data_IF_432073233978
#
_entry.id   IF_432073233978
#
_cell.length_a   1.000
_cell.length_b   1.000
_cell.length_c   1.000
_cell.angle_alpha   90.00
_cell.angle_beta   90.00
_cell.angle_gamma   90.00
#
_symmetry.space_group_name_H-M   'P 1'
#
loop_
_entity.id
_entity.type
_entity.pdbx_description
1 polymer ?
#
# COMPACT_ATOMS: atom_id res chain seq x y z
N UNK A 1 -22.86 -18.60 -9.43
CA UNK A 1 -21.66 -18.47 -9.46
C UNK A 1 -20.43 -17.45 -9.15
N UNK A 2 -20.97 -15.94 -9.28
CA UNK A 2 -20.38 -15.04 -8.38
C UNK A 2 -20.15 -14.86 -7.09
N UNK A 3 -20.98 -15.29 -6.52
CA UNK A 3 -20.52 -15.37 -4.69
C UNK A 3 -19.29 -15.80 -5.22
N UNK A 4 -19.34 -17.23 -5.24
CA UNK A 4 -17.98 -18.04 -5.02
C UNK A 4 -16.56 -17.37 -5.69
N UNK A 5 -16.56 -16.21 -6.71
CA UNK A 5 -16.05 -15.42 -6.75
C UNK A 5 -15.57 -14.30 -5.99
N UNK A 6 -16.27 -13.94 -5.46
CA UNK A 6 -16.25 -12.84 -4.79
C UNK A 6 -15.29 -13.22 -3.53
N UNK A 7 -16.05 -14.17 -2.59
CA UNK A 7 -15.55 -15.02 -1.81
C UNK A 7 -13.56 -15.75 -2.15
N UNK A 8 -13.58 -16.20 -3.36
CA UNK A 8 -12.48 -16.52 -3.09
C UNK A 8 -11.30 -15.50 -3.20
N UNK A 9 -11.66 -14.24 -4.17
CA UNK A 9 -11.34 -13.19 -4.11
C UNK A 9 -10.90 -12.18 -2.61
N UNK A 10 -11.86 -12.43 -1.74
CA UNK A 10 -11.77 -11.87 -0.05
C UNK A 10 -10.73 -12.87 0.34
N UNK A 11 -10.99 -14.25 0.01
CA UNK A 11 -9.83 -14.80 0.41
C UNK A 11 -8.14 -14.71 0.14
N UNK A 12 -8.02 -14.17 -0.99
CA UNK A 12 -6.68 -14.10 -1.67
C UNK A 12 -6.09 -12.53 -1.29
N UNK A 13 -7.06 -11.64 -1.00
CA UNK A 13 -7.01 -10.44 -0.62
C UNK A 13 -6.61 -10.35 0.99
N UNK A 14 -7.12 -11.52 1.96
CA UNK A 14 -7.32 -11.18 3.18
C UNK A 14 -5.53 -12.20 3.39
N UNK A 15 -5.12 -13.16 2.57
CA UNK A 15 -3.92 -14.02 2.27
C UNK A 15 -2.53 -12.17 2.27
N UNK A 16 -3.16 -11.67 1.14
CA UNK A 16 -1.95 -10.89 0.83
C UNK A 16 -1.88 -9.90 1.78
N UNK A 17 -2.73 -9.56 2.40
CA UNK A 17 -2.79 -8.39 3.60
C UNK A 17 -1.85 -9.13 4.60
N UNK A 18 -2.54 -10.43 4.94
CA UNK A 18 -1.36 -11.47 5.97
C UNK A 18 0.03 -11.21 5.54
N UNK A 19 0.42 -11.25 4.45
CA UNK A 19 1.80 -11.33 3.90
C UNK A 19 2.47 -9.72 4.02
N UNK A 20 1.72 -8.96 3.82
CA UNK A 20 2.19 -7.52 3.60
C UNK A 20 2.36 -7.05 5.35
N UNK A 21 1.80 -7.37 6.35
CA UNK A 21 1.64 -6.89 7.78
C UNK A 21 2.35 -7.92 7.85
N UNK A 22 2.95 -9.30 7.64
CA UNK A 22 3.83 -9.22 8.31
C UNK A 22 5.68 -9.00 7.84
N UNK A 23 5.61 -8.47 6.46
CA UNK A 23 6.64 -7.82 5.82
C UNK A 23 7.00 -6.62 6.42
N UNK A 24 5.87 -6.12 6.82
CA UNK A 24 5.68 -4.64 7.53
C UNK A 24 5.19 -4.95 8.83
N UNK A 25 6.20 -4.82 9.99
CA UNK A 25 5.15 -5.22 11.31
C UNK A 25 4.65 -3.54 11.79
N UNK A 26 5.10 -2.95 11.55
CA UNK A 26 5.26 -1.66 12.13
C UNK A 26 3.95 -1.17 11.34
N UNK A 27 3.36 -1.38 10.63
CA UNK A 27 1.52 -1.38 9.43
C UNK A 27 0.86 -1.84 10.53
N UNK A 28 1.14 -2.78 11.44
CA UNK A 28 0.05 -3.47 12.25
C UNK A 28 0.15 -2.58 13.59
N UNK A 29 1.11 -1.27 14.39
CA UNK A 29 0.77 -0.77 15.16
C UNK A 29 0.22 0.89 14.43
N UNK A 30 0.59 0.97 13.50
CA UNK A 30 -0.36 2.18 12.49
C UNK A 30 -1.93 1.46 13.03
N UNK A 31 -2.34 0.72 12.17
CA UNK A 31 -3.90 0.27 12.62
C UNK A 31 -3.93 -0.14 13.59
N UNK A 32 -3.25 -0.42 14.91
CA UNK A 32 -3.69 -0.71 16.11
C UNK A 32 -4.38 0.94 16.48
N UNK A 33 -3.20 2.10 16.41
CA UNK A 33 -3.54 3.27 17.05
C UNK A 33 -4.48 4.03 16.47
N UNK A 34 -5.31 3.60 15.70
CA UNK A 34 -5.90 4.38 14.48
C UNK A 34 -7.59 3.37 14.30
N UNK A 35 -7.96 3.01 15.50
CA UNK A 35 -9.13 1.95 15.44
C UNK A 35 -9.83 2.77 14.38
N UNK A 36 -10.05 2.37 12.87
CA UNK A 36 -11.60 2.88 11.80
C UNK A 36 -12.03 1.18 12.33
N UNK A 37 -13.02 1.22 12.64
CA UNK A 37 -14.03 0.43 12.96
C UNK A 37 -14.54 -0.79 12.32
N UNK A 38 -13.54 -0.91 11.35
CA UNK A 38 -13.62 -1.70 9.88
C UNK A 38 -13.00 -1.18 8.49
N UNK A 39 -11.64 -1.64 8.84
CA UNK A 39 -10.76 -1.71 7.36
C UNK A 39 -11.13 -3.01 6.90
N UNK A 40 -12.15 -2.29 5.55
CA UNK A 40 -12.68 -3.26 4.32
C UNK A 40 -11.19 -3.62 3.96
N UNK A 41 -10.99 -4.88 3.24
CA UNK A 41 -9.65 -5.41 2.46
C UNK A 41 -9.73 -4.76 1.59
N UNK A 42 -10.51 -3.98 0.93
CA UNK A 42 -10.32 -3.12 -0.27
C UNK A 42 -9.88 -1.62 0.22
N UNK A 43 -10.30 -0.93 1.50
CA UNK A 43 -9.82 0.64 1.71
C UNK A 43 -8.46 0.67 1.80
N UNK A 44 -7.72 -0.75 1.95
CA UNK A 44 -6.32 -0.74 2.40
C UNK A 44 -5.21 -1.11 1.04
N UNK A 45 -4.67 -0.20 1.00
CA UNK A 45 -3.62 0.28 -0.21
C UNK A 45 -2.25 0.18 0.43
N UNK A 46 -1.14 -0.43 -0.48
CA UNK A 46 -0.05 -0.40 0.16
C UNK A 46 1.00 0.09 -0.83
N UNK A 47 1.70 0.80 -1.03
CA UNK A 47 2.46 0.86 -1.93
C UNK A 47 4.11 1.16 -1.44
N UNK A 48 4.97 0.56 -2.05
CA UNK A 48 6.26 -0.22 -1.69
C UNK A 48 7.03 0.51 -3.10
N UNK A 49 8.67 0.85 -2.74
CA UNK A 49 9.49 1.46 -3.39
C UNK A 49 9.97 0.22 -3.90
N UNK A 50 10.32 0.57 -5.45
CA UNK A 50 11.18 -0.87 -6.37
C UNK A 50 12.22 -1.10 -5.61
N UNK A 51 13.15 -0.48 -4.77
CA UNK A 51 14.18 -1.02 -3.98
C UNK A 51 13.59 -1.11 -2.61
N UNK A 52 12.86 -1.31 -2.26
CA UNK A 52 12.17 -1.45 -0.81
C UNK A 52 12.91 -0.54 0.27
N UNK A 53 13.50 0.71 -0.36
CA UNK A 53 13.45 1.37 0.66
C UNK A 53 12.37 2.41 2.07
N UNK A 54 11.29 2.27 1.23
CA UNK A 54 10.16 2.95 1.82
C UNK A 54 8.95 2.32 1.76
N UNK A 55 8.06 1.82 2.42
CA UNK A 55 6.73 1.09 2.54
C UNK A 55 5.51 2.21 3.12
N UNK A 56 4.77 2.22 2.29
CA UNK A 56 3.14 3.17 2.74
C UNK A 56 2.06 2.24 2.51
N UNK A 57 1.47 2.49 3.66
CA UNK A 57 -0.22 2.34 4.22
C UNK A 57 -0.83 3.38 3.78
N UNK A 58 -1.75 3.17 2.58
CA UNK A 58 -2.95 4.26 2.85
C UNK A 58 -4.23 3.03 3.20
N UNK A 59 -4.84 3.68 4.42
CA UNK A 59 -6.17 3.38 4.97
C UNK A 59 -7.36 4.36 4.81
N UNK A 60 -6.84 5.16 3.90
CA UNK A 60 -8.00 6.36 3.60
C UNK A 60 -7.54 6.91 1.69
N UNK A 61 -8.08 7.78 1.08
CA UNK A 61 -7.72 8.13 -0.19
C UNK A 61 -6.89 8.94 -0.46
N UNK A 62 -6.35 9.25 0.66
CA UNK A 62 -5.22 10.75 0.64
C UNK A 62 -4.16 10.52 1.70
N UNK A 63 -4.45 10.04 3.44
CA UNK A 63 -3.81 10.41 4.43
C UNK A 63 -2.90 8.61 4.22
N UNK A 64 -1.58 8.73 3.82
CA UNK A 64 -0.64 7.59 4.20
C UNK A 64 -0.21 7.53 5.47
N UNK A 65 0.66 6.20 5.56
CA UNK A 65 2.05 6.79 6.53
C UNK A 65 2.70 5.67 5.79
N UNK A 66 3.85 6.29 5.68
CA UNK A 66 5.01 6.00 5.20
C UNK A 66 6.04 4.98 6.61
N UNK A 67 6.79 4.34 6.10
CA UNK A 67 7.91 3.73 7.27
C UNK A 67 9.14 3.88 6.31
N UNK A 68 10.33 4.00 7.15
CA UNK A 68 11.56 4.29 6.67
C UNK A 68 12.31 3.18 7.67
N UNK A 69 13.05 2.17 7.82
CA UNK A 69 13.64 1.57 8.80
C UNK A 69 13.08 1.38 10.11
N UNK A 70 12.04 0.98 10.14
CA UNK A 70 11.64 0.50 10.86
C UNK A 70 10.65 1.54 11.67
N UNK A 71 10.61 3.01 11.67
CA UNK A 71 9.95 3.97 11.91
C UNK A 71 8.89 4.55 10.94
N UNK A 72 7.79 4.80 11.39
CA UNK A 72 6.92 5.30 10.32
C UNK A 72 6.19 6.42 11.12
N UNK A 73 5.73 7.65 9.38
CA UNK A 73 5.30 8.87 9.45
C UNK A 73 3.73 9.07 8.63
N UNK A 74 2.75 10.07 9.42
CA UNK A 74 2.23 9.96 8.79
C UNK A 74 2.35 11.04 7.60
N UNK A 75 1.38 10.83 6.53
CA UNK A 75 2.17 12.06 5.07
C UNK A 75 1.13 11.87 4.59
N UNK A 76 1.04 13.21 3.45
CA UNK A 76 -0.31 13.15 2.52
C UNK A 76 0.54 12.73 1.64
N UNK A 77 0.13 11.37 1.15
CA UNK A 77 1.02 10.21 -0.32
C UNK A 77 0.12 10.40 -1.27
N UNK A 78 0.61 11.61 -2.37
CA UNK A 78 0.30 12.22 -3.43
C UNK A 78 0.66 11.65 -4.38
N UNK A 79 -0.03 10.52 -5.22
CA UNK A 79 0.50 9.34 -6.29
C UNK A 79 -0.23 9.78 -7.65
N UNK A 80 0.38 9.81 -8.86
CA UNK A 80 0.12 9.46 -9.89
C UNK A 80 0.59 8.33 -10.69
N UNK A 81 -0.62 8.00 -10.82
CA UNK A 81 -0.52 6.47 -11.50
C UNK A 81 0.73 6.28 -13.25
N UNK A 82 1.43 5.85 -13.19
CA UNK A 82 2.47 5.73 -14.60
C UNK A 82 2.08 4.82 -15.61
N UNK A 83 2.21 3.44 -15.05
CA UNK A 83 2.35 2.13 -15.95
C UNK A 83 1.82 1.27 -15.12
N UNK A 84 1.48 0.01 -15.69
CA UNK A 84 1.63 -1.73 -14.74
C UNK A 84 2.67 -1.85 -15.70
N UNK A 85 3.17 -2.92 -14.75
CA UNK A 85 4.56 -3.88 -15.21
C UNK A 85 4.40 -4.87 -13.39
N UNK A 86 5.13 -5.90 -14.68
CA UNK A 86 5.28 -7.11 -13.91
C UNK A 86 6.13 -7.42 -13.36
N UNK A 87 5.82 -7.83 -11.92
CA UNK A 87 6.55 -7.90 -10.22
C UNK A 87 5.68 -9.21 -9.36
N UNK A 88 6.88 -10.06 -9.32
CA UNK A 88 6.43 -11.23 -8.27
C UNK A 88 5.47 -12.06 -9.29
N UNK A 89 5.82 -11.99 -10.91
CA UNK A 89 4.39 -13.11 -11.68
C UNK A 89 3.26 -12.35 -11.78
N UNK A 90 2.84 -11.14 -11.17
CA UNK A 90 1.60 -10.57 -11.06
C UNK A 90 1.94 -9.07 -11.63
N UNK A 91 0.37 -8.21 -12.15
CA UNK A 91 0.45 -7.09 -12.89
C UNK A 91 0.34 -6.25 -11.51
N UNK A 92 1.06 -5.29 -11.80
CA UNK A 92 1.22 -4.41 -10.58
C UNK A 92 1.29 -2.77 -11.08
N UNK A 93 0.45 -2.01 -10.46
CA UNK A 93 0.39 -0.58 -10.64
C UNK A 93 1.92 -0.04 -10.23
N UNK A 94 2.24 1.17 -11.39
CA UNK A 94 3.19 1.91 -10.96
C UNK A 94 2.77 3.29 -10.51
N UNK A 95 3.23 3.89 -9.63
CA UNK A 95 2.70 5.39 -9.15
C UNK A 95 4.01 6.13 -9.14
N UNK A 96 3.92 7.38 -9.58
CA UNK A 96 5.04 8.39 -9.33
C UNK A 96 4.76 9.59 -8.30
N UNK A 97 5.22 10.28 -7.15
CA UNK A 97 5.05 10.99 -6.60
C UNK A 97 4.37 12.26 -7.45
N UNK A 98 3.88 12.86 -6.87
CA UNK A 98 2.90 14.20 -7.21
C UNK A 98 2.97 15.20 -6.32
N UNK A 99 2.88 16.95 -6.85
CA UNK A 99 3.19 17.76 -5.62
C UNK A 99 3.68 17.85 -4.93
N UNK A 100 4.01 18.42 -3.87
CA UNK A 100 5.09 18.25 -2.84
C UNK A 100 5.45 17.41 -2.58
N UNK A 101 5.59 15.79 -2.63
CA UNK A 101 6.17 15.05 -2.76
C UNK A 101 7.07 14.50 -4.01
N UNK A 102 6.93 15.12 -5.24
CA UNK A 102 7.40 15.21 -6.65
C UNK A 102 9.12 16.20 -6.17
N UNK A 103 8.58 17.01 -5.79
CA UNK A 103 9.93 17.74 -5.36
C UNK A 103 10.75 17.14 -4.69
N UNK A 104 10.76 16.07 -3.36
CA UNK A 104 11.48 15.98 -2.88
C UNK A 104 12.18 13.98 -3.27
N UNK A 105 10.56 13.34 -4.37
CA UNK A 105 10.91 12.12 -4.23
C UNK A 105 10.70 11.91 -6.05
N UNK A 106 11.03 12.77 -7.35
CA UNK A 106 10.76 13.23 -8.17
C UNK A 106 11.82 11.57 -8.59
N UNK A 107 12.16 10.89 -8.50
CA UNK A 107 12.97 9.40 -8.95
C UNK A 107 12.43 8.05 -8.07
N UNK A 108 11.34 8.42 -7.27
CA UNK A 108 10.89 7.40 -6.95
C UNK A 108 9.94 6.57 -7.02
N UNK A 109 9.62 5.30 -7.82
CA UNK A 109 8.25 4.98 -8.48
C UNK A 109 7.47 4.24 -7.33
N UNK A 110 6.55 4.33 -7.01
CA UNK A 110 5.82 3.20 -6.32
C UNK A 110 5.05 2.15 -6.61
N UNK A 111 5.63 0.61 -6.30
CA UNK A 111 4.23 0.16 -6.60
C UNK A 111 3.05 -0.42 -5.85
N UNK A 112 2.17 -0.48 -6.03
CA UNK A 112 1.01 -0.86 -5.67
C UNK A 112 1.04 -2.22 -5.81
N UNK A 113 0.83 -2.80 -4.33
CA UNK A 113 0.97 -4.47 -4.08
C UNK A 113 -0.30 -4.88 -2.77
N UNK A 114 -0.96 -4.18 -2.71
CA UNK A 114 -2.36 -3.74 -2.00
C UNK A 114 -3.42 -2.89 -2.34
#
# INVERSE_FOLDING_TARGET
>A
MEWVRKWLDLRERLIEIAKVMRRFPWMVEVIRQRPMSILHPYTVEVYVTRDGSEACISLSQSKAYCGQNGAAREVWLELEFSRYEVYEEKMREIYRPKGLLAFTAATREYMKIL
#
